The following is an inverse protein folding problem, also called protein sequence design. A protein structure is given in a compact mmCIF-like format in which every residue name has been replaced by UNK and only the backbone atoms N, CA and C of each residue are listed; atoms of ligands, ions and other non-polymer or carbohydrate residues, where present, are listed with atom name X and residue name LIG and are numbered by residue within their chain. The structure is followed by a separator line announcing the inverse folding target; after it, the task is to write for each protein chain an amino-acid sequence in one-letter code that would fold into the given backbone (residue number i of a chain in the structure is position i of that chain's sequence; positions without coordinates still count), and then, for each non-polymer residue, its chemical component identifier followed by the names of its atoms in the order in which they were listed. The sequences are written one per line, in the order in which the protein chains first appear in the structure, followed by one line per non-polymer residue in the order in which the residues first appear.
data_IF_042821763845
#
_entry.id   IF_042821763845
#
_cell.length_a   1.000
_cell.length_b   1.000
_cell.length_c   1.000
_cell.angle_alpha   90.00
_cell.angle_beta   90.00
_cell.angle_gamma   90.00
#
_symmetry.space_group_name_H-M   'P 1'
#
loop_
_entity.id
_entity.type
_entity.pdbx_description
1 polymer ?
#
# COMPACT_ATOMS: atom_id res chain seq x y z
N UNK A 1 27.79 25.49 59.65
CA UNK A 1 27.42 26.74 58.72
C UNK A 1 28.28 26.55 57.57
N UNK A 2 29.20 26.79 57.21
CA UNK A 2 29.66 26.62 55.32
C UNK A 2 29.47 25.47 55.37
N UNK A 3 30.13 24.13 55.83
CA UNK A 3 30.30 22.49 55.73
C UNK A 3 28.60 22.04 55.73
N UNK A 4 28.02 22.12 56.54
CA UNK A 4 26.49 22.06 56.49
C UNK A 4 25.40 23.08 55.28
N UNK A 5 25.70 23.80 54.54
CA UNK A 5 25.75 24.16 53.33
C UNK A 5 25.80 23.39 52.39
N UNK A 6 27.41 22.99 52.44
CA UNK A 6 27.83 22.46 51.23
C UNK A 6 27.04 20.72 51.27
N UNK A 7 26.79 20.09 52.08
CA UNK A 7 26.01 19.16 52.15
C UNK A 7 24.61 18.86 51.82
N UNK A 8 24.00 20.36 52.15
CA UNK A 8 22.96 19.94 51.69
C UNK A 8 22.70 20.10 50.21
N UNK A 9 23.71 21.04 49.32
CA UNK A 9 23.37 21.59 47.87
C UNK A 9 23.87 20.26 47.07
N UNK A 10 25.18 19.50 47.64
CA UNK A 10 25.11 18.13 47.13
C UNK A 10 24.12 17.08 46.77
N UNK A 11 23.04 17.07 48.44
CA UNK A 11 22.12 16.18 48.50
C UNK A 11 21.16 16.79 47.66
N UNK A 12 20.70 18.03 47.50
CA UNK A 12 19.93 18.59 46.50
C UNK A 12 20.53 18.04 44.73
N UNK A 13 21.83 18.35 44.84
CA UNK A 13 22.01 17.86 43.08
C UNK A 13 21.83 16.49 42.97
N UNK A 14 22.18 15.33 43.98
CA UNK A 14 22.06 14.22 44.24
C UNK A 14 20.59 13.52 43.84
N UNK A 15 19.68 14.50 44.20
CA UNK A 15 18.12 14.55 44.41
C UNK A 15 17.65 14.89 42.65
N UNK A 16 17.99 15.88 42.68
CA UNK A 16 17.55 16.02 41.38
C UNK A 16 17.99 15.08 40.48
N UNK A 17 19.48 14.97 40.13
CA UNK A 17 19.62 13.75 39.15
C UNK A 17 18.80 12.64 40.00
N UNK A 18 18.35 12.33 40.69
CA UNK A 18 17.56 10.66 40.86
C UNK A 18 16.09 10.87 40.29
N UNK A 19 15.85 12.45 40.89
CA UNK A 19 14.48 12.62 39.87
C UNK A 19 14.50 13.09 38.34
N UNK A 20 15.27 13.18 37.80
CA UNK A 20 15.80 13.11 36.26
C UNK A 20 15.87 11.92 35.82
N UNK A 21 16.40 10.93 36.64
CA UNK A 21 16.88 9.61 36.19
C UNK A 21 15.37 8.36 36.72
N UNK A 22 14.74 9.04 37.12
CA UNK A 22 13.19 8.06 37.46
C UNK A 22 12.16 8.84 36.37
N UNK A 23 12.14 10.14 36.09
CA UNK A 23 11.31 10.67 34.87
C UNK A 23 11.71 9.97 33.21
N UNK A 24 13.07 9.63 33.50
CA UNK A 24 13.64 9.09 32.06
C UNK A 24 13.19 7.40 31.52
N UNK A 25 12.92 6.90 32.74
CA UNK A 25 12.81 5.28 33.17
C UNK A 25 11.11 5.59 33.33
N UNK A 26 10.63 6.74 34.04
CA UNK A 26 9.35 6.57 33.14
C UNK A 26 8.44 6.82 31.92
N UNK A 27 8.82 8.00 31.57
CA UNK A 27 8.86 8.19 29.64
C UNK A 27 9.28 7.18 28.65
N UNK A 28 10.44 6.33 28.47
CA UNK A 28 11.04 4.95 28.07
C UNK A 28 9.91 3.92 28.64
N UNK A 29 9.49 3.78 29.71
CA UNK A 29 8.54 2.65 29.55
C UNK A 29 7.26 3.23 28.94
N UNK A 30 6.57 3.99 29.23
CA UNK A 30 5.68 4.67 28.89
C UNK A 30 5.42 4.53 27.13
N UNK A 31 6.55 5.04 26.58
CA UNK A 31 6.62 5.19 25.01
C UNK A 31 6.59 3.52 24.62
N UNK A 32 7.72 2.80 25.07
CA UNK A 32 7.46 1.46 25.05
C UNK A 32 6.23 0.60 25.05
N UNK A 33 5.38 0.73 26.08
CA UNK A 33 3.68 0.63 26.28
C UNK A 33 3.09 1.12 24.93
N UNK A 34 2.78 2.45 24.60
CA UNK A 34 2.41 2.64 22.98
C UNK A 34 2.73 2.35 22.00
N UNK A 35 4.49 2.12 22.00
CA UNK A 35 4.42 1.42 21.21
C UNK A 35 4.09 -0.16 20.97
N UNK A 36 4.07 -1.02 21.84
CA UNK A 36 3.90 -2.22 21.89
C UNK A 36 2.65 -2.84 22.09
N UNK A 37 1.69 -1.44 22.25
CA UNK A 37 -0.08 -1.35 22.42
C UNK A 37 -0.45 -1.34 20.43
N UNK A 38 0.43 -0.04 20.22
CA UNK A 38 -0.20 0.49 18.52
C UNK A 38 0.40 -0.83 17.94
N UNK A 39 1.53 -1.19 17.91
CA UNK A 39 1.96 -2.56 17.16
C UNK A 39 1.70 -4.00 17.38
N UNK A 40 0.62 -4.12 18.89
CA UNK A 40 0.03 -5.56 19.34
C UNK A 40 -0.94 -6.10 18.29
N UNK A 41 -2.03 -5.22 17.78
CA UNK A 41 -2.77 -5.69 16.67
C UNK A 41 -2.36 -5.94 15.87
N UNK A 42 -0.95 -6.12 14.97
CA UNK A 42 -0.99 -6.60 13.35
C UNK A 42 -0.47 -8.39 13.97
N UNK A 43 -0.85 -8.60 12.79
CA UNK A 43 0.33 -10.21 12.26
C UNK A 43 -0.07 -10.11 10.63
N UNK A 44 0.87 -11.40 10.68
CA UNK A 44 1.29 -11.57 9.20
C UNK A 44 -0.42 -12.43 8.91
N UNK A 45 -0.75 -11.96 7.56
CA UNK A 45 -1.60 -12.32 6.73
C UNK A 45 -1.28 -13.90 6.24
N UNK A 46 -2.11 -14.79 6.09
CA UNK A 46 -1.99 -16.18 5.88
C UNK A 46 -1.76 -16.23 4.30
N UNK A 47 -2.11 -15.36 3.65
CA UNK A 47 -1.80 -15.21 2.44
C UNK A 47 -1.93 -13.85 1.82
N UNK A 48 -0.56 -13.67 0.78
CA UNK A 48 -0.60 -12.66 0.58
C UNK A 48 -1.90 -12.41 -0.94
N UNK A 49 -1.90 -13.05 -2.06
CA UNK A 49 -2.98 -13.27 -3.03
C UNK A 49 -4.06 -14.61 -2.26
N UNK A 50 -5.34 -14.02 -3.08
CA UNK A 50 -6.29 -15.12 -3.02
C UNK A 50 -6.09 -15.85 -4.16
N UNK A 51 -6.71 -17.43 -3.80
CA UNK A 51 -6.36 -18.59 -5.07
C UNK A 51 -6.44 -17.78 -6.46
N UNK A 52 -7.53 -17.14 -6.79
CA UNK A 52 -7.68 -16.44 -8.27
C UNK A 52 -6.64 -15.62 -8.30
N UNK A 53 -6.26 -15.05 -7.55
CA UNK A 53 -5.14 -13.42 -7.82
C UNK A 53 -4.01 -14.54 -8.16
N UNK A 54 -3.47 -15.74 -7.52
CA UNK A 54 -2.44 -16.11 -7.43
C UNK A 54 -2.57 -16.73 -8.68
N UNK A 55 -3.60 -17.65 -8.75
CA UNK A 55 -3.48 -18.17 -10.88
C UNK A 55 -3.39 -17.80 -11.94
N UNK A 56 -4.34 -16.40 -11.60
CA UNK A 56 -4.10 -15.16 -12.73
C UNK A 56 -2.71 -14.85 -12.66
N UNK A 57 -2.15 -14.48 -11.77
CA UNK A 57 -0.71 -13.92 -12.13
C UNK A 57 0.57 -14.95 -12.41
N UNK A 58 0.09 -15.91 -12.03
CA UNK A 58 0.93 -17.32 -12.66
C UNK A 58 0.72 -17.52 -14.41
N UNK A 59 -0.67 -17.39 -14.53
CA UNK A 59 -0.69 -17.28 -15.94
C UNK A 59 -0.21 -16.09 -16.54
N UNK A 60 -0.14 -15.08 -15.90
CA UNK A 60 0.12 -13.87 -16.48
C UNK A 60 1.66 -13.96 -16.96
N UNK A 61 2.53 -14.67 -15.97
CA UNK A 61 3.84 -15.22 -16.25
C UNK A 61 4.09 -15.81 -17.40
N UNK A 62 3.69 -16.54 -17.56
CA UNK A 62 3.38 -17.55 -18.69
C UNK A 62 3.01 -17.26 -19.94
N UNK A 63 2.94 -15.50 -20.05
CA UNK A 63 2.54 -15.00 -21.28
C UNK A 63 3.85 -14.40 -22.04
N UNK A 64 4.01 -15.17 -22.99
CA UNK A 64 5.35 -14.19 -24.23
C UNK A 64 5.19 -12.88 -24.53
N UNK A 65 4.09 -12.40 -24.51
CA UNK A 65 3.87 -11.09 -25.21
C UNK A 65 4.13 -10.16 -24.02
N UNK A 66 4.35 -11.11 -22.48
CA UNK A 66 4.31 -9.78 -21.55
C UNK A 66 5.93 -10.20 -20.93
N UNK A 67 6.98 -11.26 -21.51
CA UNK A 67 8.29 -11.54 -21.06
C UNK A 67 9.36 -10.55 -20.48
N UNK A 68 9.40 -9.66 -21.11
CA UNK A 68 10.60 -8.31 -21.36
C UNK A 68 9.64 -7.17 -20.01
N UNK A 69 8.63 -7.70 -19.99
CA UNK A 69 7.48 -6.56 -18.81
C UNK A 69 7.79 -7.05 -17.35
N UNK A 70 7.20 -5.66 -16.81
CA UNK A 70 7.03 -6.42 -15.19
C UNK A 70 5.54 -6.40 -15.06
N UNK A 71 5.19 -7.30 -13.68
CA UNK A 71 3.98 -7.42 -13.55
C UNK A 71 3.72 -7.06 -11.69
N UNK A 72 3.09 -6.12 -11.43
CA UNK A 72 2.91 -6.11 -9.81
C UNK A 72 1.55 -6.39 -9.73
N UNK A 73 1.03 -7.13 -8.10
CA UNK A 73 0.14 -7.49 -8.18
C UNK A 73 -0.23 -6.56 -6.50
N UNK A 74 -1.47 -6.26 -6.20
CA UNK A 74 -2.11 -5.51 -5.31
C UNK A 74 -1.30 -4.10 -5.37
N UNK A 75 -1.59 -3.24 -6.32
CA UNK A 75 0.05 -2.11 -6.38
C UNK A 75 -1.27 -1.29 -5.90
N UNK A 76 -1.13 -0.15 -4.98
CA UNK A 76 -1.69 1.22 -4.58
C UNK A 76 -1.30 2.28 -5.91
N UNK A 77 -2.79 2.78 -6.26
CA UNK A 77 -2.73 3.83 -7.03
C UNK A 77 -1.24 5.01 -7.05
N UNK A 78 -1.04 5.45 -5.74
CA UNK A 78 -0.22 6.41 -4.93
C UNK A 78 1.06 5.95 -5.60
N UNK A 79 1.10 4.41 -6.33
CA UNK A 79 2.70 3.99 -6.58
C UNK A 79 2.59 4.79 -8.05
N UNK A 80 1.99 4.57 -8.75
CA UNK A 80 1.83 5.21 -10.17
C UNK A 80 1.21 6.31 -10.80
N UNK A 81 0.41 6.51 -10.02
CA UNK A 81 -0.59 8.19 -10.16
C UNK A 81 -0.33 9.15 -9.44
N UNK A 82 0.58 10.22 -9.88
CA UNK A 82 1.01 11.20 -8.70
C UNK A 82 -1.03 12.53 -8.59
N UNK A 83 -0.52 13.38 -7.70
CA UNK A 83 -1.24 14.19 -7.55
C UNK A 83 -0.95 15.65 -8.43
N UNK A 84 -1.64 16.33 -9.08
CA UNK A 84 -0.44 16.88 -9.33
C UNK A 84 -0.87 18.22 -8.58
N UNK A 85 0.69 19.05 -8.84
CA UNK A 85 0.97 20.41 -7.99
C UNK A 85 -0.34 21.39 -8.04
N UNK A 86 -1.03 21.45 -8.96
CA UNK A 86 -1.77 23.02 -8.91
C UNK A 86 -3.38 21.84 -8.17
N UNK A 87 -3.53 20.59 -7.78
CA UNK A 87 -4.78 20.53 -7.18
C UNK A 87 -4.91 20.82 -5.62
N UNK A 88 -6.15 21.59 -5.33
CA UNK A 88 -6.26 21.94 -3.62
C UNK A 88 -5.94 20.33 -3.26
N UNK A 89 -5.78 20.60 -1.60
CA UNK A 89 -5.90 18.86 -0.79
C UNK A 89 -4.39 18.06 -1.33
N UNK A 90 -3.42 18.58 -1.63
CA UNK A 90 -2.49 17.79 -2.10
C UNK A 90 -2.33 16.07 -0.93
N UNK A 91 -2.28 16.45 0.06
CA UNK A 91 -2.40 15.44 1.31
C UNK A 91 -3.30 14.44 0.94
N UNK A 92 -4.38 14.45 0.96
CA UNK A 92 -5.43 14.18 1.30
C UNK A 92 -5.90 13.62 0.19
N UNK A 93 -5.82 13.71 -1.18
CA UNK A 93 -6.12 13.58 -2.42
C UNK A 93 -4.60 12.46 -2.53
N UNK A 94 -3.34 12.56 -2.36
CA UNK A 94 -2.48 11.43 -2.05
C UNK A 94 -2.95 10.28 -1.16
N UNK A 95 -3.26 10.27 -0.08
CA UNK A 95 -3.78 9.49 1.20
C UNK A 95 -5.56 8.77 0.46
N UNK A 96 -5.90 10.02 -0.26
CA UNK A 96 -7.15 9.09 -0.95
C UNK A 96 -6.55 7.54 -2.08
N UNK A 97 -5.68 8.05 -2.99
CA UNK A 97 -5.62 7.43 -3.85
C UNK A 97 -4.96 6.41 -3.64
N UNK A 98 -3.61 6.57 -2.38
CA UNK A 98 -2.99 5.33 -1.44
C UNK A 98 -3.79 4.22 -0.72
N UNK A 99 -5.14 4.73 -0.32
CA UNK A 99 -5.90 3.58 -0.02
C UNK A 99 -6.93 2.74 -1.02
N UNK A 100 -6.27 2.81 -2.17
CA UNK A 100 -6.89 2.10 -3.42
C UNK A 100 -5.88 1.52 -4.29
N UNK A 101 -6.04 0.30 -4.44
CA UNK A 101 -5.28 -0.51 -5.11
C UNK A 101 -5.87 -1.42 -6.18
N UNK A 102 -5.19 -1.74 -7.14
CA UNK A 102 -5.46 -2.84 -8.18
C UNK A 102 -4.45 -3.94 -7.95
N UNK A 103 -5.38 -5.12 -8.68
CA UNK A 103 -5.08 -6.43 -8.57
C UNK A 103 -3.73 -6.56 -8.97
N UNK A 104 -3.38 -6.13 -10.59
CA UNK A 104 -2.55 -5.87 -11.11
C UNK A 104 -1.87 -4.61 -11.80
N UNK A 105 -0.85 -4.59 -11.90
CA UNK A 105 -0.33 -3.81 -13.16
C UNK A 105 0.73 -4.05 -14.05
N UNK A 106 0.59 -4.00 -15.44
CA UNK A 106 1.65 -4.22 -15.98
C UNK A 106 2.61 -3.26 -16.54
N UNK A 107 3.91 -2.92 -16.27
CA UNK A 107 4.80 -2.03 -16.59
C UNK A 107 5.57 -2.28 -17.63
N UNK A 108 6.28 -1.20 -18.43
CA UNK A 108 7.27 -1.03 -19.06
C UNK A 108 9.00 -2.23 -18.76
N UNK A 109 9.85 -1.96 -19.38
CA UNK A 109 10.80 -2.87 -19.41
C UNK A 109 11.79 -1.84 -18.15
N UNK A 110 11.73 -0.54 -18.23
CA UNK A 110 12.46 0.58 -17.62
C UNK A 110 11.49 1.00 -16.14
N UNK A 111 10.73 0.30 -16.11
CA UNK A 111 9.26 1.04 -14.96
C UNK A 111 9.20 2.22 -15.12
N UNK A 112 9.04 3.02 -15.88
CA UNK A 112 8.91 4.04 -16.33
C UNK A 112 7.42 4.57 -16.47
N UNK A 113 6.75 3.46 -16.92
CA UNK A 113 5.08 3.83 -17.70
C UNK A 113 4.25 2.35 -16.95
N UNK A 114 2.93 2.38 -16.49
CA UNK A 114 2.08 1.55 -16.71
C UNK A 114 1.27 1.75 -17.83
N UNK A 115 1.72 -0.14 -18.26
CA UNK A 115 1.08 0.31 -19.60
C UNK A 115 -0.54 -0.98 -19.66
N UNK A 116 -0.90 -1.15 -18.78
CA UNK A 116 -2.43 -2.10 -18.62
C UNK A 116 -2.35 -2.32 -17.17
N UNK A 117 -3.40 -1.75 -16.11
CA UNK A 117 -3.93 -2.44 -15.05
C UNK A 117 -5.16 -3.67 -15.34
N UNK A 118 -4.93 -4.39 -15.12
CA UNK A 118 -5.65 -5.68 -14.74
C UNK A 118 -6.61 -5.80 -13.33
N UNK A 119 -7.92 -5.84 -13.44
CA UNK A 119 -8.59 -6.11 -12.36
C UNK A 119 -9.72 -7.44 -12.54
N UNK A 120 -10.11 -8.08 -11.40
CA UNK A 120 -10.64 -9.27 -11.69
C UNK A 120 -11.82 -9.20 -10.86
N UNK A 121 -12.77 -9.12 -11.86
CA UNK A 121 -14.40 -8.96 -11.45
C UNK A 121 -14.52 -10.60 -10.44
N UNK A 122 -14.79 -10.45 -9.16
CA UNK A 122 -15.47 -11.20 -8.12
C UNK A 122 -16.79 -10.74 -7.52
N UNK A 123 -17.53 -11.30 -8.77
CA UNK A 123 -18.90 -11.21 -8.84
C UNK A 123 -20.40 -11.02 -7.28
N UNK A 124 -19.41 -11.14 -6.32
CA UNK A 124 -20.00 -11.63 -5.24
C UNK A 124 -20.85 -10.40 -4.26
N UNK A 125 -19.98 -9.08 -3.97
CA UNK A 125 -21.17 -8.44 -3.57
C UNK A 125 -21.28 -6.82 -4.08
N UNK A 126 -22.63 -6.40 -4.73
CA UNK A 126 -22.63 -4.94 -5.22
C UNK A 126 -22.97 -3.99 -4.31
N UNK A 127 -21.78 -3.61 -3.51
CA UNK A 127 -22.19 -2.29 -2.70
C UNK A 127 -22.34 -1.05 -3.46
N UNK A 128 -23.00 -0.33 -3.09
CA UNK A 128 -22.83 0.82 -4.17
C UNK A 128 -21.42 1.98 -3.96
N UNK A 129 -21.10 1.77 -2.92
CA UNK A 129 -19.85 1.84 -2.59
C UNK A 129 -18.46 1.39 -3.33
N UNK A 130 -18.67 0.55 -4.34
CA UNK A 130 -17.72 -0.37 -4.78
C UNK A 130 -18.61 -0.17 -6.63
N UNK A 131 -19.58 0.70 -6.54
CA UNK A 131 -19.04 0.90 -8.23
C UNK A 131 -18.57 2.95 -8.00
N UNK A 132 -18.57 3.26 -7.04
CA UNK A 132 -18.12 5.02 -7.37
C UNK A 132 -16.58 4.82 -7.09
N UNK A 133 -16.05 3.85 -6.62
CA UNK A 133 -14.57 3.11 -6.37
C UNK A 133 -14.25 2.99 -7.61
N UNK A 134 -14.76 1.85 -8.49
CA UNK A 134 -14.48 1.15 -9.51
C UNK A 134 -14.57 2.49 -10.45
N UNK A 135 -15.48 3.36 -10.92
CA UNK A 135 -16.06 4.78 -11.84
C UNK A 135 -14.48 5.83 -11.55
N UNK A 136 -14.35 5.77 -10.29
CA UNK A 136 -12.88 6.84 -10.21
C UNK A 136 -12.19 5.94 -10.20
N UNK A 137 -11.18 4.45 -10.11
CA UNK A 137 -10.49 4.08 -10.77
C UNK A 137 -10.52 4.52 -12.64
N UNK A 138 -11.39 3.82 -13.14
CA UNK A 138 -11.18 3.93 -14.11
C UNK A 138 -11.06 5.04 -14.96
N UNK A 139 -12.03 6.09 -14.14
CA UNK A 139 -11.88 8.03 -15.02
C UNK A 139 -10.59 7.53 -14.69
N UNK A 140 -9.78 7.40 -13.39
CA UNK A 140 -8.39 8.26 -13.19
C UNK A 140 -7.47 7.71 -14.41
N UNK A 141 -7.66 6.10 -14.46
CA UNK A 141 -6.39 5.61 -15.73
C UNK A 141 -6.73 5.85 -17.00
N UNK A 142 -8.26 6.46 -17.41
CA UNK A 142 -8.30 6.89 -18.54
C UNK A 142 -7.88 8.30 -18.53
N UNK A 143 -7.97 9.34 -17.49
CA UNK A 143 -7.91 10.26 -17.59
C UNK A 143 -5.87 10.72 -18.12
N UNK A 144 -5.08 9.51 -17.60
CA UNK A 144 -3.41 9.61 -17.55
C UNK A 144 -3.15 8.72 -19.09
N UNK A 145 -3.90 7.73 -19.85
CA UNK A 145 -4.17 7.10 -20.84
C UNK A 145 -3.56 5.90 -20.54
N UNK A 146 -3.90 5.42 -19.20
CA UNK A 146 -3.70 4.17 -19.08
C UNK A 146 -4.96 3.19 -19.28
N UNK A 147 -4.14 2.04 -19.70
CA UNK A 147 -5.10 0.55 -20.16
C UNK A 147 -6.02 0.20 -19.18
N UNK A 148 -6.77 0.03 -19.15
CA UNK A 148 -7.93 -0.70 -18.55
C UNK A 148 -8.18 -2.50 -18.43
N UNK A 149 -8.31 -3.47 -17.92
CA UNK A 149 -8.50 -4.62 -18.49
C UNK A 149 -9.63 -5.19 -17.02
N UNK A 150 -10.81 -5.31 -17.40
CA UNK A 150 -11.49 -6.38 -16.24
C UNK A 150 -11.52 -7.51 -16.75
N UNK A 151 -10.82 -8.73 -15.87
CA UNK A 151 -11.17 -10.23 -16.06
C UNK A 151 -12.55 -10.67 -15.64
N UNK A 152 -13.68 -11.85 -15.85
CA UNK A 152 -14.50 -12.26 -15.33
C UNK A 152 -13.55 -13.91 -15.39
N UNK A 153 -13.41 -14.45 -14.13
CA UNK A 153 -13.02 -15.95 -14.25
C UNK A 153 -14.06 -16.61 -14.80
N UNK A 154 -13.92 -17.41 -15.81
CA UNK A 154 -14.24 -18.54 -15.82
C UNK A 154 -13.60 -19.73 -16.60
N UNK A 155 -13.34 -20.69 -15.28
CA UNK A 155 -12.15 -21.93 -15.45
C UNK A 155 -11.76 -22.86 -16.03
N UNK A 156 -12.52 -22.44 -17.28
CA UNK A 156 -12.34 -23.43 -18.79
C UNK A 156 -11.40 -22.95 -19.40
N UNK A 157 -10.80 -22.20 -19.59
CA UNK A 157 -9.68 -21.29 -20.51
C UNK A 157 -8.92 -19.84 -20.25
N UNK A 158 -8.90 -19.79 -18.97
CA UNK A 158 -8.24 -18.68 -18.40
C UNK A 158 -6.82 -17.93 -19.58
N UNK A 159 -5.94 -19.18 -19.84
CA UNK A 159 -4.32 -18.55 -20.38
C UNK A 159 -4.84 -17.82 -21.71
N UNK A 160 -6.10 -18.59 -22.48
CA UNK A 160 -6.40 -18.20 -23.85
C UNK A 160 -6.74 -16.88 -23.88
N UNK A 161 -7.88 -16.73 -22.97
CA UNK A 161 -8.45 -15.68 -22.74
C UNK A 161 -7.64 -14.16 -22.40
N UNK A 162 -6.26 -14.58 -21.88
CA UNK A 162 -5.47 -13.82 -21.42
C UNK A 162 -4.73 -13.46 -22.76
N UNK A 163 -3.92 -14.21 -23.08
CA UNK A 163 -3.52 -13.91 -24.20
C UNK A 163 -3.74 -12.77 -25.34
N UNK A 164 -4.97 -13.52 -25.53
CA UNK A 164 -6.01 -12.47 -26.61
C UNK A 164 -6.47 -10.89 -26.14
N UNK A 165 -6.90 -10.88 -24.94
CA UNK A 165 -7.43 -9.74 -24.16
C UNK A 165 -5.79 -8.48 -23.73
N UNK A 166 -5.10 -9.73 -23.48
CA UNK A 166 -3.63 -8.91 -23.16
C UNK A 166 -2.91 -8.48 -24.08
N UNK A 167 -3.05 -8.87 -25.19
CA UNK A 167 -2.21 -8.82 -26.49
C UNK A 167 -2.74 -7.83 -27.36
N UNK A 168 -4.51 -7.63 -27.73
CA UNK A 168 -4.81 -6.72 -28.10
C UNK A 168 -4.99 -5.11 -27.75
N UNK A 169 -4.75 -5.83 -26.17
CA UNK A 169 -5.34 -4.02 -25.21
C UNK A 169 -3.45 -3.57 -25.34
N UNK A 170 -2.49 -4.10 -24.92
CA UNK A 170 -1.03 -3.53 -25.51
C UNK A 170 -0.59 -2.86 -26.34
N UNK A 171 -0.84 -3.89 -27.71
CA UNK A 171 -0.43 -4.29 -29.06
C UNK A 171 -1.25 -3.44 -30.07
#
# INVERSE_FOLDING_TARGET
MIFELVLILFLLFVFVGFVIMTWKFYDERNKNLYLQNKFNPFKNKERFLTPNEKHVFEKLQELECLKNLYIFSQLHLSTFLGVKEEANDLRGKFDWINKLFVDFVIFDNSFTKPLLVIELNDSTHKWSNRKARDEFIRSALDNNNIKMLTITLNDANTRGILEDLVGKKLF
#
